data_IF_280760617693
#
_entry.id   IF_280760617693
#
_cell.length_a   1.000
_cell.length_b   1.000
_cell.length_c   1.000
_cell.angle_alpha   90.00
_cell.angle_beta   90.00
_cell.angle_gamma   90.00
#
_symmetry.space_group_name_H-M   'P 1'
#
loop_
_entity.id
_entity.type
_entity.pdbx_description
1 polymer ?
#
# COMPACT_ATOMS: atom_id res chain seq x y z
N UNK A 1 -22.67 16.53 -11.18
CA UNK A 1 -23.03 17.27 -9.64
C UNK A 1 -23.81 17.15 -8.86
N UNK A 2 -23.39 17.04 -7.56
CA UNK A 2 -24.27 16.63 -6.39
C UNK A 2 -25.21 17.56 -6.34
N UNK A 3 -26.51 17.13 -5.67
CA UNK A 3 -27.46 18.15 -5.39
C UNK A 3 -27.57 18.40 -4.38
N UNK A 4 -28.22 19.46 -3.75
CA UNK A 4 -28.30 20.22 -2.22
C UNK A 4 -28.29 18.72 -1.15
N UNK A 5 -29.25 17.31 -1.19
CA UNK A 5 -29.34 16.67 -0.39
C UNK A 5 -27.91 15.25 -0.34
N UNK A 6 -27.25 14.90 -1.59
CA UNK A 6 -26.29 14.48 -1.18
C UNK A 6 -24.99 15.40 -1.14
N UNK A 7 -24.83 16.67 -1.18
CA UNK A 7 -24.20 17.22 -0.65
C UNK A 7 -23.94 17.07 0.97
N UNK A 8 -25.18 17.56 1.29
CA UNK A 8 -25.41 17.62 2.67
C UNK A 8 -24.96 16.05 3.44
N UNK A 9 -25.56 15.11 2.87
CA UNK A 9 -25.24 13.67 3.21
C UNK A 9 -24.02 13.18 3.21
N UNK A 10 -23.27 13.83 1.84
CA UNK A 10 -21.66 13.91 2.01
C UNK A 10 -20.81 14.77 3.29
N UNK A 11 -21.09 15.89 3.60
CA UNK A 11 -20.79 16.48 4.27
C UNK A 11 -20.72 15.99 5.78
N UNK A 12 -22.06 14.87 6.37
CA UNK A 12 -22.23 14.59 7.73
C UNK A 12 -21.45 13.26 7.79
N UNK A 13 -20.76 12.38 6.24
CA UNK A 13 -19.89 11.70 6.25
C UNK A 13 -18.67 11.82 6.35
N UNK A 14 -18.49 13.05 6.10
CA UNK A 14 -17.07 13.42 6.27
C UNK A 14 -16.76 13.85 7.72
N UNK A 15 -17.88 14.46 8.05
CA UNK A 15 -17.82 14.66 9.83
C UNK A 15 -17.76 13.50 10.44
N UNK A 16 -18.61 12.62 10.77
CA UNK A 16 -18.61 10.99 10.99
C UNK A 16 -17.11 10.77 11.35
N UNK A 17 -16.79 10.50 10.04
CA UNK A 17 -14.79 10.38 10.27
C UNK A 17 -14.25 10.78 10.65
N UNK A 18 -14.33 12.34 10.35
CA UNK A 18 -13.09 13.05 11.26
C UNK A 18 -13.53 13.40 13.15
N UNK A 19 -14.65 13.06 13.17
CA UNK A 19 -14.97 13.35 14.74
C UNK A 19 -15.10 12.06 15.46
N UNK A 20 -14.71 11.03 14.86
CA UNK A 20 -14.62 9.75 15.40
C UNK A 20 -13.71 9.45 16.28
N UNK A 21 -13.78 9.51 17.73
CA UNK A 21 -12.80 9.27 18.89
C UNK A 21 -11.99 7.79 18.57
N UNK A 22 -13.27 7.03 18.25
CA UNK A 22 -12.74 5.42 17.83
C UNK A 22 -11.88 5.37 16.88
N UNK A 23 -12.28 5.97 15.86
CA UNK A 23 -11.62 5.70 14.78
C UNK A 23 -10.17 6.46 14.86
N UNK A 24 -9.50 7.80 15.53
CA UNK A 24 -8.88 8.21 15.80
C UNK A 24 -7.54 7.62 16.56
N UNK A 25 -8.34 6.90 17.66
CA UNK A 25 -7.68 5.97 18.71
C UNK A 25 -6.88 4.60 17.75
N UNK A 26 -7.69 4.19 16.80
CA UNK A 26 -7.31 2.98 16.24
C UNK A 26 -5.92 3.50 14.95
N UNK A 27 -6.66 4.51 14.65
CA UNK A 27 -5.30 4.83 13.61
C UNK A 27 -4.12 5.54 14.65
N UNK A 28 -3.91 6.28 15.40
CA UNK A 28 -3.00 6.39 16.34
C UNK A 28 -2.24 5.13 17.32
N UNK A 29 -3.23 3.90 17.08
CA UNK A 29 -2.64 2.98 17.48
C UNK A 29 -1.60 2.37 16.58
N UNK A 30 -2.27 2.41 15.00
CA UNK A 30 -1.56 1.78 13.93
C UNK A 30 -0.31 2.38 13.34
N UNK A 31 0.11 4.03 13.46
CA UNK A 31 0.98 4.55 13.49
C UNK A 31 2.15 4.69 14.59
N UNK A 32 1.91 3.97 15.62
CA UNK A 32 2.63 4.01 17.29
C UNK A 32 2.90 2.29 17.14
N UNK A 33 2.27 1.22 16.60
CA UNK A 33 2.96 -0.10 16.43
C UNK A 33 3.04 -0.76 15.11
N UNK A 34 2.48 -0.16 13.95
CA UNK A 34 2.42 -0.42 12.75
C UNK A 34 3.53 0.63 11.72
N UNK A 35 3.74 0.02 10.73
CA UNK A 35 4.55 0.56 9.70
C UNK A 35 3.86 -0.38 7.94
N UNK A 36 4.39 0.47 7.47
CA UNK A 36 4.86 -0.19 6.04
C UNK A 36 4.92 -1.40 5.54
N UNK A 37 6.25 -2.14 6.54
CA UNK A 37 7.01 -2.89 6.94
C UNK A 37 7.03 -3.29 8.49
N UNK A 38 7.46 -4.46 8.58
CA UNK A 38 7.79 -4.28 9.90
C UNK A 38 8.82 -5.77 10.27
N UNK A 39 9.68 -5.78 10.86
CA UNK A 39 10.86 -7.17 11.10
C UNK A 39 10.58 -7.24 12.63
N UNK A 40 10.44 -8.49 12.63
CA UNK A 40 9.78 -9.14 14.14
C UNK A 40 10.27 -10.30 14.06
N UNK A 41 11.09 -10.68 15.10
CA UNK A 41 12.13 -11.95 15.38
C UNK A 41 13.21 -12.84 13.88
N UNK A 42 13.37 -11.81 13.27
CA UNK A 42 14.59 -11.84 12.30
C UNK A 42 13.67 -12.11 10.89
N UNK A 43 12.04 -12.21 11.27
CA UNK A 43 11.47 -12.16 9.76
C UNK A 43 10.82 -10.83 9.10
N UNK A 44 10.32 -11.20 8.00
CA UNK A 44 10.10 -9.65 7.42
C UNK A 44 8.50 -9.99 7.35
N UNK A 45 7.90 -9.20 7.34
CA UNK A 45 6.37 -8.68 7.55
C UNK A 45 5.93 -7.59 6.38
N UNK A 46 5.06 -7.58 5.70
CA UNK A 46 4.26 -6.27 5.09
C UNK A 46 2.99 -6.63 4.62
N UNK A 47 2.08 -6.05 4.12
CA UNK A 47 0.95 -6.06 3.73
C UNK A 47 0.52 -6.56 2.48
N UNK A 48 1.17 -6.37 1.90
CA UNK A 48 1.21 -5.82 -0.07
C UNK A 48 2.06 -6.77 -0.88
N UNK A 49 3.24 -6.16 -1.28
CA UNK A 49 4.27 -6.48 -2.18
C UNK A 49 5.48 -5.71 -2.12
N UNK A 50 6.37 -5.92 -2.28
CA UNK A 50 7.92 -5.51 -2.56
C UNK A 50 7.66 -5.21 -4.17
N UNK A 51 7.37 -3.75 -4.72
CA UNK A 51 6.97 -3.30 -6.23
C UNK A 51 8.29 -4.10 -6.77
N UNK A 52 7.96 -4.79 -8.25
CA UNK A 52 8.89 -5.84 -8.97
C UNK A 52 8.42 -5.00 -10.14
N UNK A 53 9.69 -5.25 -11.37
CA UNK A 53 9.25 -5.38 -12.52
C UNK A 53 8.89 -6.62 -13.26
N UNK A 54 8.79 -6.66 -14.19
CA UNK A 54 8.33 -8.02 -15.14
C UNK A 54 9.58 -8.78 -15.24
N UNK A 55 10.87 -8.59 -14.89
CA UNK A 55 11.92 -9.09 -15.04
C UNK A 55 12.37 -9.79 -13.59
N UNK A 56 11.94 -9.43 -12.31
CA UNK A 56 12.06 -10.16 -11.33
C UNK A 56 12.85 -8.97 -10.28
N UNK A 57 13.54 -7.68 -10.93
CA UNK A 57 14.38 -6.65 -10.26
C UNK A 57 13.20 -5.48 -9.26
N UNK A 58 13.62 -4.98 -7.80
CA UNK A 58 13.12 -4.20 -7.81
C UNK A 58 12.66 -3.11 -8.47
N UNK A 59 11.04 -2.60 -8.82
CA UNK A 59 10.38 -1.75 -9.62
C UNK A 59 10.97 -0.09 -8.89
N UNK A 60 11.36 0.74 -9.85
CA UNK A 60 11.88 2.40 -9.17
C UNK A 60 10.29 2.85 -9.65
N UNK A 61 10.13 3.33 -8.31
CA UNK A 61 9.20 4.96 -7.92
C UNK A 61 9.67 5.88 -8.26
N UNK A 62 9.30 7.07 -8.77
CA UNK A 62 10.02 8.50 -8.56
C UNK A 62 9.19 9.93 -8.05
N UNK A 63 9.22 9.75 -6.91
CA UNK A 63 9.10 10.74 -6.19
C UNK A 63 9.76 12.31 -5.94
N UNK A 64 9.29 13.48 -6.26
CA UNK A 64 9.77 14.85 -6.27
C UNK A 64 11.77 14.56 -6.72
N UNK A 65 11.54 14.16 -8.04
CA UNK A 65 12.73 13.61 -8.52
C UNK A 65 13.87 12.91 -8.10
N UNK A 66 13.32 12.31 -7.09
CA UNK A 66 14.18 11.39 -6.65
C UNK A 66 13.57 9.55 -7.13
N UNK A 67 14.79 8.75 -7.11
CA UNK A 67 13.97 7.14 -7.08
C UNK A 67 14.31 6.44 -6.26
N UNK A 68 13.02 5.53 -5.97
CA UNK A 68 13.05 4.72 -4.64
C UNK A 68 12.72 3.30 -5.38
N UNK A 69 13.18 2.19 -4.22
CA UNK A 69 13.23 0.80 -4.91
C UNK A 69 13.23 0.00 -3.86
N UNK A 70 12.80 -0.96 -3.81
CA UNK A 70 12.80 -1.92 -2.46
C UNK A 70 12.33 -1.57 -0.92
N UNK A 71 13.33 -1.46 0.07
CA UNK A 71 13.26 -1.12 1.49
C UNK A 71 13.10 0.18 1.27
N UNK A 72 13.67 1.17 0.42
CA UNK A 72 13.61 2.56 0.43
C UNK A 72 12.37 2.89 -0.03
N UNK A 73 11.85 2.37 -0.91
CA UNK A 73 10.29 2.84 -1.11
C UNK A 73 9.30 2.51 -0.54
N UNK A 74 9.45 1.46 0.20
CA UNK A 74 8.46 1.67 1.75
C UNK A 74 9.23 2.26 2.74
N UNK A 75 10.56 2.97 2.99
CA UNK A 75 10.77 3.54 4.34
C UNK A 75 9.92 5.49 3.68
N UNK A 76 10.39 5.36 2.73
CA UNK A 76 9.64 6.47 2.24
C UNK A 76 8.48 6.56 1.72
N UNK A 77 7.57 5.99 1.93
CA UNK A 77 6.20 5.37 1.75
C UNK A 77 5.43 5.71 3.58
N UNK A 78 6.26 5.47 4.55
CA UNK A 78 5.98 5.30 5.72
C UNK A 78 6.45 7.05 6.32
N UNK A 79 7.42 6.93 5.77
CA UNK A 79 7.58 8.41 6.48
C UNK A 79 7.02 9.71 6.08
N UNK A 80 6.36 9.17 4.43
CA UNK A 80 5.27 10.10 4.01
C UNK A 80 3.94 10.25 4.46
N UNK A 81 3.18 9.11 4.93
CA UNK A 81 1.99 8.59 5.41
C UNK A 81 2.11 9.53 7.15
N UNK A 82 3.21 9.08 8.21
CA UNK A 82 3.33 9.91 8.85
C UNK A 82 3.51 11.18 9.05
N UNK A 83 4.59 11.97 8.17
CA UNK A 83 4.63 13.12 8.25
C UNK A 83 3.05 14.12 7.36
N UNK A 84 2.50 13.54 6.76
CA UNK A 84 1.31 14.10 6.14
C UNK A 84 0.33 13.84 7.39
N UNK A 85 0.14 12.82 8.18
CA UNK A 85 -0.83 12.22 9.19
C UNK A 85 -0.85 13.37 10.70
N UNK A 86 0.64 13.38 10.88
CA UNK A 86 0.87 14.03 12.00
C UNK A 86 0.90 15.99 12.21
N UNK A 87 1.42 16.51 10.46
CA UNK A 87 1.34 17.87 10.19
C UNK A 87 0.08 18.76 11.04
N UNK A 88 0.42 19.75 10.89
CA UNK A 88 -0.81 20.88 11.49
C UNK A 88 -1.94 20.49 10.60
N UNK A 89 -2.93 21.07 10.84
CA UNK A 89 -4.07 21.29 10.26
C UNK A 89 -4.29 22.37 9.22
N UNK A 90 -4.65 21.99 7.84
CA UNK A 90 -4.63 23.25 6.67
C UNK A 90 -3.04 23.75 6.34
N UNK A 91 -1.92 22.64 7.16
CA UNK A 91 -0.50 22.97 6.25
C UNK A 91 -0.45 22.44 4.98
N UNK A 92 0.52 22.50 4.08
CA UNK A 92 0.44 22.31 2.66
C UNK A 92 1.84 20.63 2.94
N UNK A 93 1.96 20.50 4.14
CA UNK A 93 2.45 19.02 4.47
C UNK A 93 1.08 18.54 4.85
N UNK A 94 0.41 18.64 5.26
CA UNK A 94 -0.82 17.86 5.62
C UNK A 94 -1.24 17.37 4.54
N UNK A 95 -1.81 18.24 3.32
CA UNK A 95 -2.26 18.24 1.99
C UNK A 95 -1.45 17.20 1.27
N UNK A 96 -0.73 17.01 1.20
CA UNK A 96 0.34 16.49 0.34
C UNK A 96 0.23 15.01 1.11
N UNK A 97 0.54 15.30 2.33
CA UNK A 97 0.12 13.68 3.36
C UNK A 97 -0.87 12.79 2.74
N UNK A 98 -1.76 14.02 2.85
CA UNK A 98 -3.52 13.26 2.14
C UNK A 98 -3.68 12.87 0.86
N UNK A 99 -3.15 13.44 -0.04
CA UNK A 99 -2.55 13.37 -1.51
C UNK A 99 -1.89 11.82 -2.13
N UNK A 100 -0.95 11.98 -0.78
CA UNK A 100 0.06 10.37 -0.59
C UNK A 100 -0.32 9.19 -0.21
N UNK A 101 -1.65 9.50 0.90
CA UNK A 101 -2.24 8.40 1.54
C UNK A 101 -3.37 7.70 0.25
N UNK A 102 -3.80 8.64 -0.74
CA UNK A 102 -4.70 8.01 -1.52
C UNK A 102 -3.56 7.26 -2.64
N UNK A 103 -2.49 7.23 -2.69
CA UNK A 103 -1.61 6.94 -3.71
C UNK A 103 -1.11 5.49 -2.82
N UNK A 104 -0.92 5.57 -1.72
CA UNK A 104 -0.69 4.09 -0.96
C UNK A 104 -1.92 3.63 -1.55
N UNK A 105 -3.15 4.15 -1.15
CA UNK A 105 -4.24 2.68 -0.99
C UNK A 105 -4.66 2.08 -2.70
N UNK A 106 -4.42 2.84 -3.84
CA UNK A 106 -4.87 2.31 -4.82
C UNK A 106 -3.71 3.29 -6.12
N UNK A 107 -2.48 3.28 -5.72
CA UNK A 107 -1.52 3.95 -6.84
C UNK A 107 -0.96 2.47 -7.23
N UNK A 108 -0.44 2.70 -8.09
CA UNK A 108 0.79 1.99 -9.45
C UNK A 108 1.74 1.87 -8.45
N UNK A 109 2.52 1.09 -8.50
CA UNK A 109 3.19 0.59 -7.68
C UNK A 109 3.67 0.87 -6.13
N UNK A 110 2.41 1.11 -5.61
CA UNK A 110 1.92 0.94 -3.82
C UNK A 110 2.51 -0.57 -3.28
N UNK A 111 2.82 -0.31 -2.33
CA UNK A 111 3.37 -1.71 -1.09
C UNK A 111 2.35 -1.90 -0.94
N UNK A 112 1.45 -1.54 -0.53
CA UNK A 112 0.26 -1.61 0.51
C UNK A 112 -1.31 -2.18 -0.69
N UNK A 113 -0.75 -1.53 -1.98
CA UNK A 113 -2.35 -1.96 -2.92
C UNK A 113 -1.57 -3.08 -4.08
N UNK A 114 -0.57 -3.05 -4.77
CA UNK A 114 0.05 -4.47 -5.28
C UNK A 114 -0.67 -4.57 -6.83
N UNK A 115 -0.91 -3.71 -7.43
CA UNK A 115 -1.68 -3.63 -8.51
C UNK A 115 -1.43 -2.17 -9.02
N UNK A 116 -2.07 -2.68 -10.39
CA UNK A 116 -1.75 -1.42 -11.59
C UNK A 116 -2.76 -0.40 -11.35
N UNK A 117 -3.84 -0.66 -11.07
CA UNK A 117 -5.13 0.52 -10.81
C UNK A 117 -6.51 -0.13 -10.10
N UNK A 118 -7.18 0.39 -8.86
CA UNK A 118 -8.36 0.07 -8.79
C UNK A 118 -9.53 0.46 -9.43
N UNK A 119 -10.06 -0.47 -10.28
CA UNK A 119 -11.16 0.01 -10.91
C UNK A 119 -12.56 -0.68 -10.85
N UNK A 120 -13.12 -0.25 -9.04
CA UNK A 120 -14.27 -0.11 -8.52
C UNK A 120 -15.08 0.29 -9.23
N UNK A 121 -15.14 1.86 -9.17
CA UNK A 121 -15.69 2.59 -9.97
C UNK A 121 -16.04 2.12 -11.72
N UNK A 122 -14.78 2.04 -12.12
CA UNK A 122 -15.09 1.58 -13.50
C UNK A 122 -15.93 0.30 -13.90
N UNK A 123 -15.44 -0.56 -12.92
CA UNK A 123 -16.92 -2.38 -12.94
C UNK A 123 -18.18 -1.62 -12.49
N UNK A 124 -18.72 -0.16 -11.76
CA UNK A 124 -19.95 0.27 -11.67
C UNK A 124 -20.47 0.91 -12.70
N UNK A 125 -19.44 1.61 -13.35
CA UNK A 125 -20.44 3.06 -14.04
C UNK A 125 -20.04 3.03 -15.83
N UNK A 126 -19.18 2.10 -15.75
CA UNK A 126 -18.41 2.12 -17.07
C UNK A 126 -18.76 0.78 -17.94
N UNK A 127 -19.40 0.90 -19.18
CA UNK A 127 -20.04 -0.50 -20.03
C UNK A 127 -18.90 -1.23 -20.71
N UNK A 128 -17.12 -0.40 -20.72
CA UNK A 128 -16.35 -0.72 -21.51
C UNK A 128 -15.53 -1.76 -20.69
N UNK A 129 -15.88 -3.13 -20.58
CA UNK A 129 -14.77 -4.45 -19.77
C UNK A 129 -13.56 -3.77 -20.21
N UNK A 130 -12.62 -3.43 -21.10
CA UNK A 130 -11.64 -2.85 -20.91
C UNK A 130 -10.86 -2.20 -19.74
N UNK A 131 -11.79 -1.25 -19.05
CA UNK A 131 -11.52 -0.82 -18.28
C UNK A 131 -11.66 -0.92 -16.89
N UNK A 132 -12.33 -2.36 -16.55
CA UNK A 132 -12.32 -3.21 -15.44
C UNK A 132 -10.98 -4.22 -15.16
N UNK A 133 -9.69 -4.28 -15.63
CA UNK A 133 -8.75 -5.08 -15.56
C UNK A 133 -7.91 -4.41 -14.41
N UNK A 134 -7.66 -4.79 -13.49
CA UNK A 134 -6.75 -4.64 -12.39
C UNK A 134 -5.43 -6.07 -12.76
N UNK A 135 -4.24 -5.41 -13.32
CA UNK A 135 -2.88 -6.16 -13.25
C UNK A 135 -2.47 -6.10 -11.85
N UNK A 136 -2.13 -7.27 -11.30
CA UNK A 136 -1.36 -7.44 -10.27
C UNK A 136 0.19 -7.12 -10.69
N UNK A 137 0.83 -6.66 -9.28
CA UNK A 137 2.33 -6.25 -9.81
C UNK A 137 2.86 -7.83 -10.08
N UNK A 138 4.12 -7.46 -10.87
CA UNK A 138 5.07 -7.97 -11.08
C UNK A 138 5.42 -9.75 -9.63
N UNK A 139 5.50 -8.77 -8.81
CA UNK A 139 5.81 -9.38 -7.12
C UNK A 139 5.35 -10.83 -7.45
N UNK A 140 3.73 -10.57 -7.49
CA UNK A 140 3.17 -12.00 -7.54
C UNK A 140 2.96 -13.06 -8.44
N UNK A 141 4.29 -12.98 -9.57
CA UNK A 141 4.51 -13.66 -10.44
C UNK A 141 6.27 -14.46 -9.68
N UNK A 142 6.88 -13.74 -9.09
CA UNK A 142 7.94 -13.98 -8.37
C UNK A 142 8.16 -14.60 -7.17
N UNK A 143 7.28 -13.76 -6.00
CA UNK A 143 7.03 -14.23 -4.86
C UNK A 143 7.44 -15.73 -4.36
N UNK A 144 6.73 -16.93 -5.16
CA UNK A 144 7.49 -18.33 -5.12
C UNK A 144 8.89 -18.39 -5.24
N UNK A 145 9.46 -17.64 -5.96
CA UNK A 145 11.13 -17.75 -6.54
C UNK A 145 11.87 -17.99 -5.28
N UNK A 146 12.53 -18.96 -5.00
CA UNK A 146 13.45 -18.70 -3.65
C UNK A 146 14.52 -17.45 -3.78
N UNK A 147 14.90 -17.33 -4.53
CA UNK A 147 16.22 -16.68 -5.54
C UNK A 147 15.91 -15.03 -5.33
N UNK A 148 14.17 -14.84 -5.47
CA UNK A 148 13.54 -13.79 -4.66
C UNK A 148 13.42 -13.61 -3.71
N UNK A 149 13.23 -14.30 -3.39
CA UNK A 149 12.74 -14.16 -1.89
C UNK A 149 13.63 -14.42 -1.01
N UNK A 150 14.77 -14.61 -1.23
CA UNK A 150 16.31 -14.02 -0.85
C UNK A 150 16.92 -12.72 -1.45
N UNK A 151 16.75 -12.35 -2.37
CA UNK A 151 17.75 -10.86 -2.87
C UNK A 151 16.61 -9.77 -2.23
N UNK A 152 14.92 -9.96 -1.39
CA UNK A 152 14.06 -9.34 -0.70
C UNK A 152 14.68 -9.28 0.59
N UNK A 153 14.95 -10.25 1.21
CA UNK A 153 15.61 -10.80 2.55
C UNK A 153 16.74 -9.50 2.61
N UNK A 154 17.85 -10.00 1.60
CA UNK A 154 19.14 -9.59 1.76
C UNK A 154 18.75 -7.51 1.57
N UNK A 155 17.89 -7.10 1.03
CA UNK A 155 17.34 -5.99 0.46
C UNK A 155 17.02 -5.23 1.84
N UNK A 156 16.81 -6.24 2.98
CA UNK A 156 15.78 -5.67 4.04
C UNK A 156 17.27 -6.13 5.33
N UNK A 157 18.22 -6.19 5.04
CA UNK A 157 19.34 -6.90 5.86
C UNK A 157 18.61 -8.26 6.49
N UNK A 158 17.98 -9.31 5.87
CA UNK A 158 17.98 -10.43 6.45
C UNK A 158 18.65 -11.44 5.86
N UNK A 159 18.99 -12.29 6.95
CA UNK A 159 19.48 -13.20 5.91
C UNK A 159 18.72 -14.25 5.51
N UNK A 160 18.99 -14.99 4.40
CA UNK A 160 18.11 -16.04 3.81
C UNK A 160 17.92 -17.09 4.28
N UNK A 161 17.64 -17.36 5.07
CA UNK A 161 17.34 -18.15 6.36
C UNK A 161 15.96 -17.77 6.96
N UNK A 162 15.64 -16.66 6.59
CA UNK A 162 14.36 -15.90 7.28
C UNK A 162 13.22 -15.68 6.30
N UNK A 163 12.21 -15.46 6.94
CA UNK A 163 10.83 -15.70 6.59
C UNK A 163 10.07 -14.18 5.99
N UNK A 164 9.29 -14.42 4.93
CA UNK A 164 8.36 -13.24 4.93
C UNK A 164 6.94 -13.85 4.71
N UNK A 165 6.76 -13.01 5.91
CA UNK A 165 4.96 -13.04 5.78
C UNK A 165 4.38 -11.68 5.13
N UNK A 166 3.37 -12.11 3.74
CA UNK A 166 2.72 -11.08 3.01
C UNK A 166 1.22 -11.54 3.43
N UNK A 167 0.38 -10.53 3.29
CA UNK A 167 -1.17 -10.84 2.72
C UNK A 167 -1.75 -9.99 2.02
N UNK A 168 -3.06 -9.35 1.54
CA UNK A 168 -3.45 -8.64 0.72
C UNK A 168 -4.09 -9.38 -0.45
N UNK A 169 -3.55 -9.90 -0.75
CA UNK A 169 -3.97 -11.09 -2.47
C UNK A 169 -4.11 -12.37 -1.32
N UNK A 170 -5.28 -13.06 -1.84
CA UNK A 170 -5.40 -14.37 -0.98
C UNK A 170 -4.99 -15.49 -1.82
N UNK A 171 -4.40 -16.37 -0.86
CA UNK A 171 -3.98 -17.72 -2.05
C UNK A 171 -5.28 -18.55 -2.12
N UNK A 172 -4.57 -19.48 -3.18
CA UNK A 172 -5.39 -20.12 -3.54
C UNK A 172 -5.26 -21.33 -2.49
N UNK A 173 -6.47 -22.52 -1.79
CA UNK A 173 -6.33 -23.94 -1.52
C UNK A 173 -5.38 -24.72 -1.41
N UNK A 174 -5.24 -25.01 -2.33
CA UNK A 174 -3.58 -25.46 -3.10
C UNK A 174 -2.20 -25.06 -2.87
N UNK A 175 -2.16 -23.74 -2.49
CA UNK A 175 -0.92 -23.02 -2.16
C UNK A 175 -0.43 -23.43 -0.55
N UNK A 176 -2.01 -23.82 0.41
CA UNK A 176 -1.72 -24.27 1.79
C UNK A 176 -0.98 -25.36 1.81
N UNK A 177 -1.19 -26.38 1.25
CA UNK A 177 -0.43 -27.46 1.02
C UNK A 177 0.87 -27.57 1.50
N UNK A 178 1.92 -26.48 0.27
CA UNK A 178 2.95 -26.61 0.75
C UNK A 178 3.68 -25.51 1.14
N UNK A 179 2.74 -25.26 2.34
CA UNK A 179 3.66 -24.22 3.57
C UNK A 179 3.51 -25.42 4.52
#
# INVERSE_FOLDING_TARGET
ALNSDEKVVLQKLVQSFRQSEKLQQHVEFLYAKGSVYHIENGNLLYHGAVPMTKKGTFAVERFEGHAYSGRALMDYCDERARRGYFAPEGSAARQSGQDFLWYLWCGKLSPLYGRSAMTTFERLYVEDASTHTEVKDPYYTWYNEEAVCRRILAEFGLPGTSHIVNGHVPVQELSLIHI
#
